data_IF_640156506621
#
_entry.id   IF_640156506621
#
_cell.length_a   1.000
_cell.length_b   1.000
_cell.length_c   1.000
_cell.angle_alpha   90.00
_cell.angle_beta   90.00
_cell.angle_gamma   90.00
#
_symmetry.space_group_name_H-M   'P 1'
#
loop_
_entity.id
_entity.type
_entity.pdbx_description
1 polymer ?
#
# COMPACT_ATOMS: atom_id res chain seq x y z
N UNK A 1 14.13 -17.59 11.65
CA UNK A 1 14.66 -18.18 10.52
C UNK A 1 16.18 -17.23 11.07
N UNK A 2 16.98 -18.04 11.20
CA UNK A 2 18.21 -16.65 12.03
C UNK A 2 19.01 -16.62 10.03
N UNK A 3 19.81 -15.32 10.18
CA UNK A 3 20.49 -15.00 9.57
C UNK A 3 21.47 -14.11 9.82
N UNK A 4 22.81 -14.08 9.59
CA UNK A 4 24.04 -13.54 10.11
C UNK A 4 23.42 -13.39 11.57
N UNK A 5 23.07 -14.15 12.34
CA UNK A 5 23.37 -14.20 13.67
C UNK A 5 22.32 -13.43 14.13
N UNK A 6 21.28 -13.12 13.14
CA UNK A 6 20.08 -12.08 13.34
C UNK A 6 18.87 -12.96 13.40
N UNK A 7 17.94 -12.39 14.27
CA UNK A 7 16.23 -13.33 13.68
C UNK A 7 15.63 -12.19 12.88
N UNK A 8 15.58 -12.93 11.42
CA UNK A 8 14.59 -12.50 10.51
C UNK A 8 12.99 -11.86 11.31
N UNK A 9 12.57 -10.98 11.01
CA UNK A 9 10.89 -10.57 11.50
C UNK A 9 10.47 -9.88 10.04
N UNK A 10 9.33 -10.56 9.30
CA UNK A 10 8.95 -9.57 8.36
C UNK A 10 7.49 -9.07 9.28
N UNK A 11 7.61 -7.42 8.50
CA UNK A 11 6.68 -6.77 9.02
C UNK A 11 5.57 -6.02 8.03
N UNK A 12 4.19 -6.53 8.49
CA UNK A 12 3.02 -5.98 7.37
C UNK A 12 2.62 -4.99 8.12
N UNK A 13 3.10 -3.86 8.01
CA UNK A 13 2.47 -2.25 7.98
C UNK A 13 1.04 -1.41 7.73
N UNK A 14 0.12 -1.89 8.38
CA UNK A 14 -1.83 -1.27 8.23
C UNK A 14 -1.63 -0.28 7.04
N UNK A 15 -2.77 0.53 6.83
CA UNK A 15 -3.07 1.64 6.44
C UNK A 15 -3.25 2.76 7.40
N UNK A 16 -3.22 2.21 8.30
CA UNK A 16 -2.85 3.18 9.57
C UNK A 16 -1.47 3.57 10.45
N UNK A 17 -0.68 2.87 9.61
CA UNK A 17 0.89 3.42 9.49
C UNK A 17 1.19 4.47 8.65
N UNK A 18 0.27 4.98 7.87
CA UNK A 18 0.56 6.09 6.43
C UNK A 18 -0.77 6.71 6.53
N UNK A 19 -1.85 6.47 6.38
CA UNK A 19 -2.99 7.52 6.57
C UNK A 19 -3.87 7.04 7.72
N UNK A 20 -4.27 8.04 8.23
CA UNK A 20 -5.37 7.37 9.40
C UNK A 20 -6.64 7.65 9.14
N UNK A 21 -7.88 7.21 10.15
CA UNK A 21 -9.12 7.32 9.61
C UNK A 21 -9.48 9.06 10.05
N UNK A 22 -10.07 9.64 9.31
CA UNK A 22 -10.33 11.04 9.80
C UNK A 22 -8.92 11.58 9.43
N UNK A 23 -8.24 11.64 8.58
CA UNK A 23 -7.06 12.29 8.47
C UNK A 23 -7.74 12.96 6.56
N UNK A 24 -7.23 14.17 5.60
CA UNK A 24 -7.23 14.26 5.09
C UNK A 24 -6.44 13.58 4.16
N UNK A 25 -4.64 13.08 4.76
CA UNK A 25 -4.24 12.75 3.94
C UNK A 25 -3.30 13.33 3.07
N UNK A 26 -2.94 14.38 3.20
CA UNK A 26 -2.02 15.30 3.06
C UNK A 26 -0.79 14.50 2.82
N UNK A 27 0.38 14.93 1.94
CA UNK A 27 1.69 14.80 1.96
C UNK A 27 2.58 14.70 3.73
N UNK A 28 2.15 16.01 4.20
CA UNK A 28 2.81 16.13 5.40
C UNK A 28 1.96 15.15 6.68
N UNK A 29 0.76 14.93 6.43
CA UNK A 29 0.04 13.93 7.53
C UNK A 29 0.89 12.40 7.22
N UNK A 30 0.93 11.79 5.87
CA UNK A 30 1.70 10.32 5.37
C UNK A 30 2.93 10.25 6.30
N UNK A 31 4.03 12.05 5.75
CA UNK A 31 5.31 11.61 6.42
C UNK A 31 5.31 11.52 8.14
N UNK A 32 4.26 12.31 8.62
CA UNK A 32 4.51 12.09 9.96
C UNK A 32 4.15 10.72 10.70
N UNK A 33 2.97 10.11 9.82
CA UNK A 33 2.47 8.92 10.37
C UNK A 33 3.57 8.28 10.05
N UNK A 34 4.03 8.21 9.33
CA UNK A 34 4.98 7.43 8.98
C UNK A 34 6.52 7.22 9.62
N UNK A 35 6.80 8.40 10.15
CA UNK A 35 7.61 8.97 10.98
C UNK A 35 7.47 8.39 12.49
N UNK A 36 6.53 8.10 12.60
CA UNK A 36 5.49 7.49 14.03
C UNK A 36 6.30 6.13 13.89
N UNK A 37 5.96 6.00 12.96
CA UNK A 37 5.90 4.14 12.67
C UNK A 37 7.53 3.77 12.60
N UNK A 38 8.02 4.50 12.08
CA UNK A 38 9.73 4.10 12.21
C UNK A 38 10.26 4.30 13.32
N UNK A 39 9.80 5.54 14.18
CA UNK A 39 10.62 5.19 15.85
C UNK A 39 10.44 3.61 16.45
N UNK A 40 9.12 3.21 16.01
CA UNK A 40 9.02 1.99 16.60
C UNK A 40 9.98 0.77 16.19
N UNK A 41 10.42 0.71 15.09
CA UNK A 41 10.98 0.31 13.81
C UNK A 41 12.46 0.36 14.61
N UNK A 42 12.68 1.41 14.67
CA UNK A 42 13.73 1.53 15.51
C UNK A 42 14.44 1.10 16.44
N UNK A 43 13.15 0.99 17.43
CA UNK A 43 13.39 0.19 18.60
C UNK A 43 13.48 -1.58 19.14
N UNK A 44 12.51 -1.99 17.53
CA UNK A 44 12.32 -3.31 17.49
C UNK A 44 14.58 -3.84 17.29
N UNK A 45 14.50 -3.12 16.25
CA UNK A 45 16.07 -3.09 15.38
C UNK A 45 17.16 -3.18 16.67
N UNK A 46 16.75 -2.27 17.42
CA UNK A 46 17.68 -2.43 18.62
C UNK A 46 17.95 -3.89 19.76
N UNK A 47 16.64 -4.53 19.39
CA UNK A 47 16.69 -5.71 19.57
C UNK A 47 17.20 -6.85 19.37
N UNK A 48 18.29 -6.48 18.04
CA UNK A 48 19.15 -7.47 16.84
C UNK A 48 18.30 -8.20 15.81
N UNK A 49 16.96 -7.68 15.53
CA UNK A 49 15.93 -8.12 14.61
C UNK A 49 16.55 -7.53 13.16
N UNK A 50 16.21 -8.59 12.33
CA UNK A 50 16.83 -8.36 10.48
C UNK A 50 15.06 -8.42 10.38
N UNK A 51 14.97 -7.08 9.29
CA UNK A 51 13.54 -6.68 9.52
C UNK A 51 13.56 -6.26 7.53
N UNK A 52 12.37 -7.11 7.14
CA UNK A 52 11.34 -6.71 5.92
C UNK A 52 10.32 -6.23 6.25
N UNK A 53 10.10 -5.18 5.98
CA UNK A 53 9.03 -3.90 5.56
C UNK A 53 8.02 -4.77 4.66
N UNK A 54 6.74 -4.56 4.89
CA UNK A 54 5.83 -4.79 3.66
C UNK A 54 4.76 -3.80 4.68
N UNK A 55 3.83 -3.41 2.98
CA UNK A 55 2.81 -2.65 3.47
C UNK A 55 1.72 -2.78 2.64
N UNK A 56 0.22 -1.99 2.96
CA UNK A 56 -0.75 -2.23 2.24
C UNK A 56 -0.61 -1.01 1.65
N UNK A 57 -1.04 -0.60 0.45
CA UNK A 57 -1.45 0.76 -0.53
C UNK A 57 -3.26 1.16 -0.42
N UNK A 58 -3.94 0.87 0.07
CA UNK A 58 -5.39 0.68 -0.42
C UNK A 58 -5.84 2.51 -0.56
N UNK A 59 -5.47 3.43 0.53
CA UNK A 59 -6.10 4.65 0.29
C UNK A 59 -5.08 5.45 -0.33
N UNK A 60 -3.93 5.05 -0.82
CA UNK A 60 -2.92 5.58 -1.57
C UNK A 60 -3.29 5.12 -3.02
N UNK A 61 -4.07 3.90 -3.35
CA UNK A 61 -3.97 3.22 -4.57
C UNK A 61 -5.50 3.87 -4.91
N UNK A 62 -6.33 4.58 -4.33
CA UNK A 62 -7.58 4.93 -4.45
C UNK A 62 -7.30 5.93 -4.59
N UNK A 63 -6.54 7.04 -4.08
CA UNK A 63 -6.41 8.49 -4.09
C UNK A 63 -5.65 8.86 -5.59
N UNK A 64 -4.41 7.56 -6.32
CA UNK A 64 -3.79 8.04 -6.79
C UNK A 64 -4.91 7.51 -8.40
N UNK A 65 -5.84 6.50 -8.42
CA UNK A 65 -6.54 6.56 -9.14
C UNK A 65 -7.89 7.27 -9.38
N UNK A 66 -8.19 7.88 -8.94
CA UNK A 66 -9.07 9.04 -8.92
C UNK A 66 -8.34 10.24 -9.90
N UNK A 67 -6.71 10.45 -9.02
CA UNK A 67 -6.10 11.53 -10.09
C UNK A 67 -5.68 10.80 -11.55
N UNK A 68 -5.32 9.68 -11.57
CA UNK A 68 -5.42 9.10 -13.03
C UNK A 68 -6.49 9.14 -14.16
N UNK A 69 -7.81 9.27 -13.59
CA UNK A 69 -9.33 9.09 -14.37
C UNK A 69 -9.49 10.52 -14.46
N UNK A 70 -9.19 11.49 -13.48
CA UNK A 70 -9.56 12.65 -13.14
C UNK A 70 -8.85 13.73 -14.62
N UNK A 71 -7.70 13.35 -14.15
CA UNK A 71 -6.63 13.53 -15.10
C UNK A 71 -6.62 12.92 -17.05
N UNK A 72 -7.34 11.76 -17.10
CA UNK A 72 -7.39 10.99 -17.97
C UNK A 72 -8.09 11.95 -19.52
N UNK A 73 -8.79 13.09 -19.66
CA UNK A 73 -9.10 13.81 -20.59
C UNK A 73 -7.70 14.69 -21.19
N UNK A 74 -6.83 14.84 -20.21
CA UNK A 74 -5.63 15.71 -20.54
C UNK A 74 -4.26 14.59 -21.12
N UNK A 75 -4.21 13.53 -20.08
CA UNK A 75 -3.01 12.58 -20.60
C UNK A 75 -3.61 11.38 -19.94
N UNK A 76 -3.45 10.85 -20.96
CA UNK A 76 -4.13 8.85 -20.64
C UNK A 76 -3.68 8.24 -19.25
N UNK A 77 -4.54 7.62 -18.89
CA UNK A 77 -4.66 6.66 -17.72
C UNK A 77 -3.89 5.57 -17.75
N UNK A 78 -3.04 5.43 -16.58
CA UNK A 78 -2.09 4.22 -16.51
C UNK A 78 -3.05 3.15 -16.22
N UNK A 79 -2.59 1.37 -16.27
CA UNK A 79 -3.67 0.30 -15.71
C UNK A 79 -3.49 0.50 -14.09
N UNK A 80 -4.26 -0.78 -13.14
CA UNK A 80 -4.34 -0.71 -11.92
C UNK A 80 -3.18 -1.25 -11.58
N UNK A 81 -2.31 -1.72 -12.34
CA UNK A 81 -1.33 -2.71 -12.21
C UNK A 81 0.14 -1.50 -11.86
N UNK A 82 -0.27 -0.56 -12.66
CA UNK A 82 1.14 0.58 -12.98
C UNK A 82 0.94 1.35 -11.84
N UNK A 83 -0.52 1.05 -11.45
CA UNK A 83 -1.08 2.13 -10.41
C UNK A 83 -0.43 1.86 -8.98
N UNK A 84 -0.48 0.46 -9.14
CA UNK A 84 -0.15 -0.33 -7.69
C UNK A 84 1.53 0.20 -7.62
N UNK A 85 2.22 -0.48 -8.75
CA UNK A 85 4.08 -0.11 -8.91
C UNK A 85 4.37 1.41 -8.72
N UNK A 86 3.33 2.52 -8.97
CA UNK A 86 3.64 3.70 -8.33
C UNK A 86 3.58 4.04 -7.23
N UNK A 87 2.28 3.47 -6.49
CA UNK A 87 2.19 3.56 -4.67
C UNK A 87 3.33 3.02 -3.95
N UNK A 88 3.77 1.89 -4.70
CA UNK A 88 4.87 1.26 -4.08
C UNK A 88 6.00 2.12 -4.11
N UNK A 89 6.48 2.85 -4.90
CA UNK A 89 7.38 4.01 -5.15
C UNK A 89 7.40 5.29 -3.83
N UNK A 90 6.25 5.42 -4.05
CA UNK A 90 5.60 6.75 -3.01
C UNK A 90 5.78 6.20 -1.65
N UNK A 91 5.46 5.04 -1.53
CA UNK A 91 5.10 4.72 0.13
C UNK A 91 6.70 3.83 0.32
N UNK A 92 7.60 3.49 -0.40
CA UNK A 92 9.03 2.79 -0.30
C UNK A 92 9.73 4.36 0.07
N UNK A 93 9.56 5.00 -0.55
CA UNK A 93 10.27 6.47 -0.52
C UNK A 93 9.89 7.29 0.56
N UNK A 94 8.96 7.16 1.36
CA UNK A 94 8.44 7.56 2.54
C UNK A 94 9.01 7.14 3.55
N UNK A 95 8.80 5.32 3.60
CA UNK A 95 9.78 4.96 4.78
C UNK A 95 11.26 4.87 4.85
N UNK A 96 11.41 4.72 3.28
CA UNK A 96 13.07 4.83 2.89
C UNK A 96 14.03 6.19 3.97
N UNK A 97 12.82 7.28 3.29
CA UNK A 97 13.19 8.72 3.89
C UNK A 97 13.50 8.59 5.69
N UNK A 98 12.44 8.29 5.95
CA UNK A 98 12.08 9.07 7.34
C UNK A 98 12.63 7.65 8.32
N UNK A 99 12.76 6.35 8.33
CA UNK A 99 13.38 5.14 9.26
C UNK A 99 15.18 5.64 9.08
N UNK A 100 15.52 6.06 7.37
CA UNK A 100 17.14 6.33 7.27
C UNK A 100 17.41 8.01 8.50
N UNK A 101 16.08 8.99 8.47
CA UNK A 101 16.24 9.66 9.39
C UNK A 101 16.13 9.52 10.95
N UNK A 102 15.51 8.86 10.69
CA UNK A 102 15.08 7.81 12.71
C UNK A 102 16.99 6.64 12.91
N UNK A 103 16.81 6.18 12.18
CA UNK A 103 18.62 5.82 12.49
C UNK A 103 19.64 6.65 12.60
N UNK A 104 20.03 7.56 11.92
CA UNK A 104 20.73 8.90 11.93
C UNK A 104 21.13 9.54 13.63
N UNK A 105 19.00 9.80 13.82
CA UNK A 105 19.42 10.82 15.07
C UNK A 105 19.69 9.71 16.13
N UNK A 106 19.21 8.36 16.27
CA UNK A 106 19.88 7.29 16.73
C UNK A 106 21.37 6.76 16.63
N UNK A 107 21.93 7.76 15.41
CA UNK A 107 23.56 7.29 15.79
C UNK A 107 24.49 6.76 14.79
N UNK A 108 22.97 6.03 14.22
CA UNK A 108 23.21 4.57 13.21
C UNK A 108 23.31 4.83 11.77
N UNK A 109 24.09 4.16 11.08
CA UNK A 109 24.00 4.21 9.67
C UNK A 109 23.52 3.15 8.78
N UNK A 110 22.21 2.90 9.08
CA UNK A 110 21.65 1.47 8.26
C UNK A 110 21.11 1.17 6.82
N UNK A 111 22.54 0.62 5.71
CA UNK A 111 21.35 0.82 4.77
C UNK A 111 19.67 0.20 4.66
N UNK A 112 19.06 0.98 3.69
CA UNK A 112 17.22 0.43 3.51
C UNK A 112 17.31 0.95 2.24
N UNK A 113 17.11 -0.23 1.34
CA UNK A 113 16.39 -0.24 0.03
C UNK A 113 14.76 -0.45 0.25
N UNK A 114 14.10 0.13 -1.26
CA UNK A 114 12.73 -0.28 -1.05
C UNK A 114 12.78 -0.98 -2.74
N UNK A 115 11.91 -1.74 -2.48
CA UNK A 115 11.94 -2.56 -4.11
C UNK A 115 10.63 -2.67 -4.63
N UNK A 116 10.77 -2.45 -5.83
CA UNK A 116 9.40 -2.77 -6.92
C UNK A 116 9.15 -3.94 -6.76
N UNK A 117 8.22 -4.83 -6.55
CA UNK A 117 7.72 -6.27 -6.19
C UNK A 117 6.62 -6.26 -7.01
N UNK A 118 6.68 -7.60 -7.78
CA UNK A 118 5.64 -8.36 -8.46
C UNK A 118 5.14 -9.72 -7.77
N UNK A 119 3.67 -9.44 -8.02
CA UNK A 119 2.69 -10.62 -7.31
C UNK A 119 2.40 -11.65 -8.34
N UNK A 120 2.47 -12.61 -8.37
CA UNK A 120 2.09 -13.81 -9.42
C UNK A 120 0.94 -14.31 -9.02
N UNK A 121 -0.13 -14.27 -9.51
CA UNK A 121 -1.43 -14.82 -9.23
C UNK A 121 -2.22 -15.43 -10.20
N UNK A 122 -3.49 -16.71 -10.16
CA UNK A 122 -3.89 -17.43 -10.83
C UNK A 122 -4.68 -16.57 -12.00
N UNK A 123 -4.59 -16.29 -13.11
CA UNK A 123 -5.16 -15.87 -13.96
C UNK A 123 -7.07 -16.19 -13.95
N UNK A 124 -7.32 -17.17 -13.32
CA UNK A 124 -8.65 -17.60 -13.06
C UNK A 124 -9.27 -17.88 -11.54
N UNK A 125 -8.67 -16.88 -10.76
CA UNK A 125 -8.97 -16.47 -9.72
C UNK A 125 -10.62 -16.11 -9.83
N UNK A 126 -11.10 -16.06 -8.93
CA UNK A 126 -13.19 -15.92 -8.66
C UNK A 126 -12.92 -14.95 -8.70
N UNK A 127 -11.98 -13.72 -7.76
CA UNK A 127 -11.89 -12.37 -7.20
C UNK A 127 -11.88 -11.94 -9.06
N UNK A 128 -11.67 -12.27 -10.24
CA UNK A 128 -11.43 -11.54 -11.34
C UNK A 128 -12.91 -11.27 -11.93
N UNK A 129 -13.94 -12.32 -11.44
CA UNK A 129 -15.11 -12.20 -11.95
C UNK A 129 -16.19 -11.83 -10.89
N UNK A 130 -15.76 -11.47 -9.75
CA UNK A 130 -16.76 -11.21 -8.39
C UNK A 130 -15.44 -10.22 -7.72
N UNK A 131 -15.48 -9.12 -8.15
CA UNK A 131 -14.28 -8.49 -7.32
C UNK A 131 -14.68 -8.15 -5.88
N UNK A 132 -14.01 -8.06 -4.74
CA UNK A 132 -14.41 -8.02 -3.33
C UNK A 132 -13.59 -7.02 -2.71
N UNK A 133 -12.31 -5.71 -3.26
CA UNK A 133 -11.74 -5.40 -2.33
C UNK A 133 -11.80 -4.01 -2.58
N UNK A 134 -12.57 -3.22 -1.63
CA UNK A 134 -12.27 -1.78 -1.69
C UNK A 134 -11.53 -0.19 -1.81
N UNK A 135 -11.41 0.11 -2.77
CA UNK A 135 -10.87 1.28 -3.20
C UNK A 135 -11.57 2.56 -3.48
N UNK A 136 -10.60 3.77 -2.76
CA UNK A 136 -10.93 4.81 -2.53
C UNK A 136 -12.42 5.65 -2.01
N UNK A 137 -12.47 6.20 -2.02
CA UNK A 137 -13.51 6.97 -1.32
C UNK A 137 -14.95 6.20 -1.09
N UNK A 138 -15.55 6.60 0.40
CA UNK A 138 -17.10 6.41 0.06
C UNK A 138 -18.23 7.12 -0.43
N UNK A 139 -19.22 6.51 -1.08
CA UNK A 139 -20.37 6.84 -1.84
C UNK A 139 -21.33 6.34 -1.35
N UNK A 140 -22.13 7.33 -1.66
CA UNK A 140 -24.10 7.10 -1.60
C UNK A 140 -24.33 5.90 -2.40
N UNK A 141 -25.58 5.69 -2.36
CA UNK A 141 -26.25 3.96 -3.66
C UNK A 141 -26.28 4.86 -4.74
N UNK A 142 -26.83 6.09 -4.55
CA UNK A 142 -27.16 6.77 -5.96
C UNK A 142 -25.68 7.29 -6.60
N UNK A 143 -24.76 7.87 -5.98
CA UNK A 143 -23.67 8.53 -6.27
C UNK A 143 -22.65 6.82 -6.62
N UNK A 144 -22.69 5.98 -6.27
CA UNK A 144 -22.23 4.77 -6.53
C UNK A 144 -23.09 4.29 -8.08
N UNK A 145 -24.18 4.00 -8.05
CA UNK A 145 -25.00 3.91 -9.34
C UNK A 145 -24.51 4.67 -10.30
N UNK A 146 -24.25 6.28 -10.40
CA UNK A 146 -23.96 7.16 -11.50
C UNK A 146 -22.88 6.38 -11.71
N UNK A 147 -21.65 6.28 -11.21
CA UNK A 147 -19.96 5.96 -11.44
C UNK A 147 -19.99 4.56 -12.45
N UNK A 148 -21.10 3.81 -11.62
CA UNK A 148 -21.64 2.29 -12.90
C UNK A 148 -21.73 2.90 -13.58
N UNK A 149 -22.73 3.92 -14.16
CA UNK A 149 -23.33 4.03 -15.69
C UNK A 149 -21.99 4.82 -16.64
N UNK A 150 -21.11 6.12 -15.86
CA UNK A 150 -20.74 7.03 -16.26
C UNK A 150 -19.28 6.01 -16.35
N UNK A 151 -18.77 5.45 -15.74
CA UNK A 151 -17.17 5.21 -15.56
C UNK A 151 -16.74 3.74 -15.74
N UNK A 152 -17.69 2.96 -15.34
CA UNK A 152 -18.09 1.03 -15.78
C UNK A 152 -17.37 0.81 -14.61
N UNK A 153 -17.47 1.32 -13.36
CA UNK A 153 -17.22 1.29 -11.62
C UNK A 153 -17.76 -0.08 -11.47
N UNK A 154 -16.86 -1.38 -10.84
CA UNK A 154 -17.55 -2.62 -9.97
C UNK A 154 -17.75 -1.68 -8.90
N UNK A 155 -19.03 -1.57 -8.63
CA UNK A 155 -19.43 -0.75 -7.03
C UNK A 155 -20.08 -2.14 -6.14
N UNK A 156 -19.43 -1.55 -4.47
CA UNK A 156 -20.59 -2.94 -3.63
C UNK A 156 -20.81 -2.21 -2.56
N UNK A 157 -21.59 -2.21 -1.75
CA UNK A 157 -21.56 -1.88 -0.14
C UNK A 157 -20.94 -2.66 0.59
N UNK A 158 -19.76 -1.36 1.09
CA UNK A 158 -18.40 -2.12 1.92
C UNK A 158 -18.84 -1.93 3.37
N UNK A 159 -19.80 -0.88 3.36
CA UNK A 159 -19.66 -0.81 5.14
C UNK A 159 -21.47 -1.14 5.98
N UNK A 160 -21.89 -1.03 6.50
CA UNK A 160 -23.19 -1.08 7.26
C UNK A 160 -23.17 0.24 8.12
N UNK A 161 -24.10 1.00 8.17
CA UNK A 161 -24.86 1.87 9.01
C UNK A 161 -24.49 3.42 9.14
N UNK A 162 -23.73 3.41 7.65
CA UNK A 162 -23.69 5.08 7.26
C UNK A 162 -24.67 5.07 6.01
N UNK A 163 -24.54 6.22 5.49
CA UNK A 163 -25.25 6.79 4.01
C UNK A 163 -24.01 6.73 3.12
N UNK A 164 -22.90 6.96 3.33
CA UNK A 164 -21.93 6.82 2.63
C UNK A 164 -21.44 5.51 2.57
N UNK A 165 -22.00 3.73 2.35
CA UNK A 165 -21.49 3.06 2.50
C UNK A 165 -20.96 2.12 0.83
N UNK A 166 -21.06 2.49 0.29
CA UNK A 166 -20.63 2.00 -0.90
C UNK A 166 -19.46 2.65 -1.65
N UNK A 167 -18.28 1.91 -1.72
CA UNK A 167 -16.83 1.63 -2.95
C UNK A 167 -16.93 1.32 -4.10
N UNK A 168 -16.28 1.86 -4.73
CA UNK A 168 -15.60 0.97 -5.95
C UNK A 168 -14.44 0.09 -5.35
N UNK A 169 -14.94 -1.84 -6.27
CA UNK A 169 -14.25 -2.91 -5.83
C UNK A 169 -13.59 -2.97 -6.89
N UNK A 170 -11.94 -3.55 -6.84
CA UNK A 170 -11.58 -4.69 -7.95
C UNK A 170 -10.65 -5.36 -7.40
N UNK A 171 -10.61 -6.26 -8.74
CA UNK A 171 -9.71 -7.68 -8.15
C UNK A 171 -8.56 -7.36 -7.37
N UNK A 172 -8.91 -8.84 -6.12
CA UNK A 172 -7.58 -8.60 -5.21
C UNK A 172 -7.46 -10.48 -5.08
N UNK A 173 -6.67 -11.32 -6.39
CA UNK A 173 -6.73 -12.49 -6.50
C UNK A 173 -5.66 -12.70 -5.13
N UNK A 174 -5.15 -14.34 -4.74
CA UNK A 174 -5.04 -14.90 -3.91
C UNK A 174 -3.01 -14.46 -4.29
N UNK A 175 -2.38 -14.35 -3.66
CA UNK A 175 -1.04 -14.25 -4.31
C UNK A 175 -0.72 -15.89 -3.91
N UNK A 176 -0.11 -16.17 -5.34
CA UNK A 176 0.67 -17.16 -5.36
C UNK A 176 2.24 -17.41 -5.79
N UNK A 177 2.98 -16.26 -5.91
CA UNK A 177 4.10 -16.34 -5.66
C UNK A 177 4.93 -14.54 -6.15
N UNK A 178 6.27 -14.52 -5.29
CA UNK A 178 6.73 -13.12 -5.28
C UNK A 178 7.80 -13.54 -6.23
N UNK A 179 7.81 -12.48 -7.29
CA UNK A 179 8.85 -12.67 -8.60
C UNK A 179 10.18 -12.49 -8.16
N UNK A 180 10.04 -11.58 -6.85
CA UNK A 180 11.25 -10.64 -6.54
C UNK A 180 12.02 -11.50 -5.14
N UNK A 181 11.50 -12.35 -4.83
CA UNK A 181 11.56 -13.35 -3.87
C UNK A 181 13.02 -13.57 -3.76
N UNK A 182 13.48 -13.86 -4.86
CA UNK A 182 15.42 -14.40 -4.91
C UNK A 182 16.42 -13.00 -4.41
N UNK A 183 15.88 -11.64 -4.68
CA UNK A 183 16.32 -10.75 -4.90
C UNK A 183 16.27 -10.27 -3.30
N UNK A 184 15.00 -10.08 -2.55
CA UNK A 184 14.90 -10.31 -1.47
C UNK A 184 15.62 -10.77 -0.57
N UNK A 185 15.91 -12.30 -0.54
CA UNK A 185 16.40 -13.35 0.40
C UNK A 185 17.95 -12.83 -0.43
N UNK A 186 18.96 -12.64 -1.18
CA UNK A 186 19.95 -12.30 -1.52
C UNK A 186 20.50 -10.70 -0.91
N UNK A 187 19.53 -9.58 -0.25
CA UNK A 187 19.22 -8.91 0.63
C UNK A 187 19.30 -8.61 1.72
N UNK A 188 19.01 -9.66 2.28
CA UNK A 188 18.56 -10.15 3.44
C UNK A 188 19.95 -11.07 4.17
N UNK A 189 20.44 -11.86 3.24
CA UNK A 189 21.32 -12.94 3.57
C UNK A 189 20.57 -13.95 4.08
#
# INVERSE_FOLDING_TARGET
>A
MMINGKKLVVIALGGNAIKKAGEEGTAEDQFRNVSISCEQLVKMNKQDYLMVLTHGNGPQAGNLLIQQEEGSKLVPSMPLDVVDAMTQGEIGYMFQNQLQNAFRRDGREIPIASLITQMIVDENDPDFQDPSKPVGPFYTEEEAKELEKSKGYIVKETRSGTEKNWQRVVPSPAPIGLVEAKVIRTLVG
#
